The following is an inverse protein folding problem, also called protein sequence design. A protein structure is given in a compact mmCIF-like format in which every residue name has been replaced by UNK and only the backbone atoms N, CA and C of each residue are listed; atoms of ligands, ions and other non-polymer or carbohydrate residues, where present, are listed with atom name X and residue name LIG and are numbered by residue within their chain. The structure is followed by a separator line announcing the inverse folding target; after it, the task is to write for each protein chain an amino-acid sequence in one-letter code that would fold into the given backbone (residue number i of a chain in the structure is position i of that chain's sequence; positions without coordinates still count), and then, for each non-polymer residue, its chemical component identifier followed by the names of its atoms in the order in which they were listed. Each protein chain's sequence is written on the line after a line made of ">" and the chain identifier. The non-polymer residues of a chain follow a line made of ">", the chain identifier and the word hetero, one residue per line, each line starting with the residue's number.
data_IF_007665447172
#
_entry.id   IF_007665447172
#
_cell.length_a   1.000
_cell.length_b   1.000
_cell.length_c   1.000
_cell.angle_alpha   90.00
_cell.angle_beta   90.00
_cell.angle_gamma   90.00
#
_symmetry.space_group_name_H-M   'P 1'
#
loop_
_entity.id
_entity.type
_entity.pdbx_description
1 polymer ?
#
# COMPACT_ATOMS: atom_id res chain seq x y z
N UNK A 1 17.58 12.88 36.18
CA UNK A 1 16.93 12.17 35.06
C UNK A 1 18.15 11.51 34.59
N UNK A 2 18.28 9.97 34.60
CA UNK A 2 19.46 9.36 33.88
C UNK A 2 19.24 9.58 31.94
N UNK A 3 20.39 9.58 31.54
CA UNK A 3 20.76 10.09 29.83
C UNK A 3 19.58 9.19 29.32
N UNK A 4 19.37 7.17 29.14
CA UNK A 4 18.84 6.86 28.75
C UNK A 4 17.26 6.88 28.83
N UNK A 5 16.81 7.77 29.37
CA UNK A 5 15.39 8.15 29.88
C UNK A 5 15.13 9.50 28.62
N UNK A 6 16.23 10.12 28.75
CA UNK A 6 16.36 10.92 27.84
C UNK A 6 16.37 10.84 25.95
N UNK A 7 17.55 9.82 25.98
CA UNK A 7 17.37 9.27 24.69
C UNK A 7 16.20 8.83 24.53
N UNK A 8 15.54 7.80 25.28
CA UNK A 8 14.39 6.82 24.84
C UNK A 8 13.29 8.33 24.54
N UNK A 9 13.35 9.10 25.10
CA UNK A 9 12.15 10.03 25.04
C UNK A 9 12.44 10.96 23.46
N UNK A 10 13.89 11.56 23.36
CA UNK A 10 14.11 11.68 22.28
C UNK A 10 13.66 10.51 20.65
N UNK A 11 14.28 9.38 20.92
CA UNK A 11 14.04 8.44 19.74
C UNK A 11 12.24 8.06 19.35
N UNK A 12 11.79 7.96 20.29
CA UNK A 12 10.10 7.42 20.28
C UNK A 12 9.63 8.76 20.54
N UNK A 13 10.07 10.01 19.89
CA UNK A 13 9.34 11.57 20.02
C UNK A 13 7.93 11.50 18.52
N UNK A 14 8.90 10.77 17.91
CA UNK A 14 8.11 10.86 15.98
C UNK A 14 8.58 9.84 15.44
N UNK A 15 7.78 8.89 16.18
CA UNK A 15 7.33 7.54 15.41
C UNK A 15 7.58 7.36 13.76
N UNK A 16 8.41 6.21 13.28
CA UNK A 16 8.03 5.69 11.77
C UNK A 16 7.05 5.07 11.88
N UNK A 17 6.08 5.18 10.86
CA UNK A 17 4.53 4.38 10.84
C UNK A 17 4.38 3.89 9.94
N UNK A 18 4.50 2.74 9.51
CA UNK A 18 4.18 2.05 8.46
C UNK A 18 2.54 1.87 8.46
N UNK A 19 2.01 2.24 7.07
CA UNK A 19 0.38 2.44 7.16
C UNK A 19 -0.08 1.69 6.36
N UNK A 20 -1.23 0.39 6.65
CA UNK A 20 -1.29 -0.24 5.88
C UNK A 20 -3.03 -0.02 6.20
N UNK A 21 -4.15 -0.01 4.73
CA UNK A 21 -5.78 0.06 4.55
C UNK A 21 -6.04 -1.68 4.76
N UNK A 22 -7.08 -1.63 5.72
CA UNK A 22 -7.63 -2.66 5.59
C UNK A 22 -8.65 -2.54 4.72
N UNK A 23 -9.66 -3.42 4.39
CA UNK A 23 -10.81 -3.28 3.36
C UNK A 23 -11.93 -2.22 3.84
N UNK A 24 -11.85 -1.73 2.83
CA UNK A 24 -12.94 -0.16 3.30
C UNK A 24 -12.31 1.06 4.44
N UNK A 25 -11.28 0.85 4.42
CA UNK A 25 -10.49 1.30 5.70
C UNK A 25 -10.40 2.96 5.01
N UNK A 26 -10.01 3.07 3.88
CA UNK A 26 -9.66 4.53 2.94
C UNK A 26 -10.08 5.93 4.18
N UNK A 27 -11.33 6.09 5.00
CA UNK A 27 -11.08 7.18 5.18
C UNK A 27 -10.53 6.97 6.55
N UNK A 28 -10.18 6.28 7.16
CA UNK A 28 -9.62 5.39 8.46
C UNK A 28 -8.02 6.02 8.37
N UNK A 29 -7.36 5.83 7.00
CA UNK A 29 -6.35 5.55 6.77
C UNK A 29 -6.35 7.30 6.09
N UNK A 30 -7.07 7.70 5.77
CA UNK A 30 -6.73 9.76 5.81
C UNK A 30 -6.65 10.10 6.35
N UNK A 31 -7.54 9.99 7.77
CA UNK A 31 -7.46 10.38 8.86
C UNK A 31 -5.95 9.78 9.72
N UNK A 32 -5.61 9.24 9.69
CA UNK A 32 -4.14 8.58 10.53
C UNK A 32 -3.42 9.66 9.34
N UNK A 33 -3.29 9.63 8.25
CA UNK A 33 -2.22 10.12 7.39
C UNK A 33 -2.29 11.98 8.10
N UNK A 34 -3.39 12.12 8.41
CA UNK A 34 -3.72 13.66 8.35
C UNK A 34 -2.93 13.60 9.78
N UNK A 35 -3.17 12.90 10.80
CA UNK A 35 -3.20 12.71 11.92
C UNK A 35 -1.19 12.68 12.06
N UNK A 36 -0.94 12.03 11.57
CA UNK A 36 0.47 11.59 11.26
C UNK A 36 1.75 13.04 10.97
N UNK A 37 0.45 13.58 9.90
CA UNK A 37 1.41 15.38 9.51
C UNK A 37 1.10 16.28 10.28
N UNK A 38 -0.13 16.08 11.04
CA UNK A 38 0.16 17.08 12.36
C UNK A 38 0.82 16.96 13.39
N UNK A 39 1.06 16.01 13.86
CA UNK A 39 2.21 15.45 14.50
C UNK A 39 3.79 15.48 13.93
N UNK A 40 3.53 15.80 12.81
CA UNK A 40 5.25 16.00 12.30
C UNK A 40 5.99 14.36 12.10
N UNK A 41 5.16 13.28 12.16
CA UNK A 41 5.31 11.86 11.78
C UNK A 41 5.79 11.75 10.47
N UNK A 42 6.55 10.53 10.28
CA UNK A 42 6.57 9.96 9.20
C UNK A 42 5.99 8.33 8.76
N UNK A 43 5.55 8.89 7.93
CA UNK A 43 5.27 7.18 7.16
C UNK A 43 6.50 6.74 6.65
N UNK A 44 6.39 5.63 6.66
CA UNK A 44 7.86 4.48 5.78
C UNK A 44 7.01 3.91 4.82
N UNK A 45 7.73 3.30 3.45
CA UNK A 45 7.08 2.61 2.79
C UNK A 45 7.67 0.88 2.68
N UNK A 46 8.34 1.15 3.92
CA UNK A 46 9.39 -0.40 4.22
C UNK A 46 8.97 -0.53 5.60
N UNK A 47 8.51 -1.87 6.02
CA UNK A 47 8.23 -2.21 7.11
C UNK A 47 9.42 -2.86 8.33
N UNK A 48 10.59 -2.47 7.72
CA UNK A 48 11.77 -2.61 7.88
C UNK A 48 12.17 -1.52 8.82
N UNK A 49 11.70 -0.39 7.77
CA UNK A 49 12.32 0.98 8.77
C UNK A 49 11.28 1.74 9.54
N UNK A 50 10.01 0.93 10.41
CA UNK A 50 9.24 1.25 10.61
C UNK A 50 9.28 1.07 12.58
N UNK A 51 8.82 1.89 13.27
CA UNK A 51 8.67 1.67 14.62
C UNK A 51 7.22 1.13 14.73
N UNK A 52 6.45 1.30 14.02
CA UNK A 52 4.72 0.98 14.17
C UNK A 52 4.20 0.59 13.13
N UNK A 53 3.41 -0.56 13.06
CA UNK A 53 2.73 -0.93 12.26
C UNK A 53 1.38 -0.43 12.59
N UNK A 54 0.45 0.23 11.47
CA UNK A 54 -1.11 0.68 11.81
C UNK A 54 -1.74 0.54 10.93
N UNK A 55 -2.84 -0.59 11.21
CA UNK A 55 -3.60 -1.03 10.37
C UNK A 55 -4.80 0.10 10.11
N UNK A 56 -5.41 0.36 9.28
CA UNK A 56 -6.57 1.44 9.11
C UNK A 56 -7.85 0.58 8.55
N UNK A 57 -8.74 0.73 9.35
CA UNK A 57 -9.96 -0.26 9.34
C UNK A 57 -10.39 -1.34 9.88
N UNK A 58 -11.35 -1.50 9.68
CA UNK A 58 -11.36 -3.20 10.48
C UNK A 58 -10.87 -4.31 10.02
N UNK A 59 -9.81 -4.91 9.60
CA UNK A 59 -9.31 -5.96 9.37
C UNK A 59 -10.06 -7.75 9.70
N UNK A 60 -10.46 -7.75 8.33
CA UNK A 60 -11.19 -9.00 8.39
C UNK A 60 -10.21 -10.36 8.82
N UNK A 61 -11.13 -11.55 9.64
CA UNK A 61 -10.38 -12.88 9.95
C UNK A 61 -9.07 -13.38 8.86
N UNK A 62 -9.56 -13.69 8.12
CA UNK A 62 -8.87 -14.07 6.72
C UNK A 62 -7.47 -12.95 5.87
N UNK A 63 -7.87 -12.11 6.70
CA UNK A 63 -6.26 -11.04 6.74
C UNK A 63 -5.73 -11.06 7.66
N UNK A 64 -5.64 -11.55 8.83
CA UNK A 64 -5.17 -11.52 10.02
C UNK A 64 -3.35 -12.09 9.46
N UNK A 65 -3.30 -13.13 8.98
CA UNK A 65 -2.20 -13.56 8.99
C UNK A 65 -1.10 -12.62 7.85
N UNK A 66 -1.99 -12.10 7.04
CA UNK A 66 -1.26 -10.86 5.66
C UNK A 66 -0.42 -10.09 7.17
N UNK A 67 -1.63 -9.52 7.91
CA UNK A 67 -1.02 -8.39 8.96
C UNK A 67 -0.03 -9.16 10.20
N UNK A 68 0.05 -10.23 10.28
CA UNK A 68 1.13 -11.17 10.67
C UNK A 68 2.26 -11.30 10.55
N UNK A 69 2.29 -11.27 8.65
CA UNK A 69 3.66 -11.38 8.56
C UNK A 69 4.11 -10.31 7.97
N UNK A 70 3.44 -8.96 8.10
CA UNK A 70 4.10 -7.67 8.06
C UNK A 70 4.47 -7.32 9.00
N UNK A 71 3.94 -7.84 10.52
CA UNK A 71 4.31 -7.33 11.73
C UNK A 71 5.89 -8.30 11.86
N UNK A 72 5.71 -9.34 11.40
CA UNK A 72 7.15 -9.87 11.77
C UNK A 72 8.03 -9.05 11.11
N UNK A 73 8.25 -8.42 9.92
CA UNK A 73 8.47 -7.37 9.52
C UNK A 73 9.70 -6.82 10.03
N UNK A 74 8.75 -6.11 11.16
CA UNK A 74 8.90 -4.60 11.78
C UNK A 74 10.47 -5.32 12.90
N UNK A 75 11.40 -4.49 12.93
CA UNK A 75 12.46 -4.41 13.97
C UNK A 75 11.75 -3.91 14.98
N UNK A 76 12.69 -5.05 16.10
CA UNK A 76 12.46 -4.26 17.63
C UNK A 76 12.72 -3.34 18.22
N UNK A 77 12.42 -2.29 18.70
CA UNK A 77 11.67 -2.11 19.38
C UNK A 77 10.36 -1.52 18.11
N UNK A 78 9.11 -2.21 18.51
CA UNK A 78 8.30 -2.15 17.71
C UNK A 78 6.73 -2.25 18.55
N UNK A 79 6.02 -1.50 17.94
CA UNK A 79 4.23 -1.47 17.79
C UNK A 79 2.90 -1.46 17.20
N UNK A 80 1.79 -2.39 17.10
CA UNK A 80 1.03 -2.49 16.67
C UNK A 80 -0.08 -1.74 17.17
N UNK A 81 -0.77 -1.31 15.93
CA UNK A 81 -2.30 -0.73 16.46
C UNK A 81 -3.14 -1.09 14.69
N UNK A 82 -4.35 -1.06 15.70
CA UNK A 82 -5.02 -1.62 14.69
C UNK A 82 -6.40 -0.41 14.95
N UNK A 83 -6.57 0.77 13.73
CA UNK A 83 -7.77 1.85 14.27
C UNK A 83 -8.98 1.25 13.36
N UNK A 84 -9.97 0.72 13.70
CA UNK A 84 -10.82 0.86 13.45
C UNK A 84 -12.15 2.03 12.68
N UNK A 85 -11.95 2.87 13.55
CA UNK A 85 -12.99 4.03 13.47
C UNK A 85 -11.75 4.93 13.32
N UNK A 86 -12.60 6.64 12.54
CA UNK A 86 -12.09 7.67 13.23
C UNK A 86 -11.69 8.18 14.56
N UNK A 87 -12.57 8.03 15.03
CA UNK A 87 -12.98 8.61 17.02
C UNK A 87 -11.36 7.90 17.41
N UNK A 88 -11.00 6.58 17.05
CA UNK A 88 -9.85 5.93 17.71
C UNK A 88 -8.85 6.40 17.24
N UNK A 89 -8.26 7.54 15.91
CA UNK A 89 -6.94 7.69 15.73
C UNK A 89 -5.97 8.42 16.42
N UNK A 90 -6.41 9.62 16.99
CA UNK A 90 -6.03 10.51 17.77
C UNK A 90 -5.48 9.46 19.19
N UNK A 91 -6.19 9.05 19.56
CA UNK A 91 -6.01 7.95 20.77
C UNK A 91 -5.04 6.82 20.81
N UNK A 92 -5.03 6.10 19.26
CA UNK A 92 -4.10 5.30 18.92
C UNK A 92 -2.28 5.61 18.90
N UNK A 93 -2.69 6.92 18.43
CA UNK A 93 -1.41 7.41 17.54
C UNK A 93 -0.45 8.21 18.99
N UNK A 94 -1.64 8.84 19.51
CA UNK A 94 -0.66 9.17 20.98
C UNK A 94 -0.45 8.24 21.88
N UNK A 95 -0.20 6.97 22.34
CA UNK A 95 0.06 5.79 22.84
C UNK A 95 1.49 5.06 22.04
N UNK A 96 1.37 5.39 20.69
CA UNK A 96 2.41 5.38 20.41
C UNK A 96 4.59 5.44 21.21
N UNK A 97 4.23 6.89 21.43
CA UNK A 97 5.69 6.97 21.96
C UNK A 97 6.03 6.73 23.17
N UNK A 98 4.75 6.57 24.12
CA UNK A 98 4.83 5.61 25.18
C UNK A 98 4.97 4.14 25.54
N UNK A 99 3.91 3.35 24.41
CA UNK A 99 4.69 1.99 23.92
C UNK A 99 5.85 1.65 23.63
N UNK A 100 6.73 2.42 23.07
CA UNK A 100 7.66 2.20 22.27
C UNK A 100 9.02 2.20 23.35
N UNK A 101 8.70 2.84 24.23
CA UNK A 101 9.23 3.33 25.69
C UNK A 101 9.24 1.84 26.55
N UNK A 102 8.11 1.36 26.41
CA UNK A 102 7.96 0.17 27.34
C UNK A 102 8.60 -0.91 27.01
N UNK A 103 9.86 -1.21 27.90
CA UNK A 103 10.95 -1.93 27.78
C UNK A 103 10.64 -3.15 28.47
N UNK A 104 9.91 -3.50 29.28
CA UNK A 104 9.53 -4.87 29.70
C UNK A 104 8.60 -5.54 28.41
N UNK A 105 7.59 -5.02 28.12
CA UNK A 105 7.11 -5.48 26.63
C UNK A 105 8.13 -5.36 25.65
N UNK A 106 9.14 -4.68 24.99
CA UNK A 106 9.82 -5.27 23.97
C UNK A 106 11.31 -6.32 24.39
N UNK A 107 10.92 -6.63 25.66
CA UNK A 107 12.29 -7.96 26.01
C UNK A 107 11.47 -9.29 26.29
N UNK A 108 9.83 -8.59 26.29
CA UNK A 108 9.23 -10.00 25.90
C UNK A 108 8.90 -10.80 24.74
N UNK A 109 8.50 -9.69 23.66
CA UNK A 109 8.84 -9.67 22.55
C UNK A 109 9.69 -10.10 22.06
N UNK A 110 10.70 -9.35 22.41
CA UNK A 110 12.70 -10.14 21.70
C UNK A 110 12.22 -11.50 22.33
N UNK A 111 11.93 -12.00 22.98
CA UNK A 111 11.75 -13.25 23.75
C UNK A 111 11.34 -14.26 23.30
N UNK A 112 10.24 -13.64 22.77
CA UNK A 112 8.69 -15.14 22.09
C UNK A 112 9.25 -14.74 20.91
N UNK A 113 10.17 -13.54 20.29
CA UNK A 113 10.53 -13.85 18.45
C UNK A 113 11.43 -14.58 18.29
N UNK A 114 10.97 -15.88 17.57
CA UNK A 114 11.73 -16.84 16.85
C UNK A 114 13.35 -15.89 15.78
N UNK A 115 13.87 -16.85 15.91
CA UNK A 115 15.31 -16.52 15.30
C UNK A 115 14.70 -16.14 13.34
N UNK A 116 13.95 -16.72 12.85
CA UNK A 116 12.89 -16.88 11.88
C UNK A 116 11.61 -16.69 12.20
N UNK A 117 10.83 -15.58 12.06
CA UNK A 117 9.60 -15.22 12.28
C UNK A 117 8.89 -15.45 10.49
N UNK A 118 9.26 -15.50 9.60
CA UNK A 118 8.92 -15.30 8.20
C UNK A 118 8.96 -16.87 7.62
N UNK A 119 9.98 -17.29 7.97
CA UNK A 119 9.45 -18.79 7.26
C UNK A 119 8.36 -19.25 7.89
N UNK A 120 7.84 -19.37 9.01
CA UNK A 120 6.04 -19.97 9.10
C UNK A 120 5.77 -19.54 8.22
N UNK A 121 5.32 -18.71 7.26
CA UNK A 121 4.72 -18.36 6.38
C UNK A 121 4.53 -18.50 5.09
N UNK A 122 6.27 -19.40 4.58
CA UNK A 122 6.71 -19.95 3.30
C UNK A 122 6.23 -21.36 3.80
N UNK A 123 5.92 -21.88 2.09
CA UNK A 123 5.63 -23.23 2.23
C UNK A 123 6.62 -24.14 2.43
N UNK A 124 6.45 -25.09 3.31
CA UNK A 124 6.96 -26.23 3.54
C UNK A 124 7.48 -26.97 2.58
N UNK A 125 8.76 -26.79 2.21
CA UNK A 125 9.65 -27.61 1.06
C UNK A 125 9.35 -29.08 1.41
N UNK A 126 8.55 -29.83 1.58
CA UNK A 126 8.45 -31.21 2.25
C UNK A 126 7.71 -32.12 1.56
N UNK A 127 7.54 -32.55 0.69
CA UNK A 127 6.87 -34.00 -0.05
C UNK A 127 6.87 -33.14 -2.00
N UNK A 128 8.17 -33.54 -2.64
CA UNK A 128 7.88 -34.39 -4.21
C UNK A 128 9.30 -34.31 -4.75
N UNK A 129 9.62 -35.37 -4.93
CA UNK A 129 10.73 -36.29 -5.45
C UNK A 129 11.26 -35.70 -6.68
N UNK A 130 11.24 -34.82 -6.91
CA UNK A 130 11.83 -33.95 -8.27
C UNK A 130 13.35 -33.34 -7.71
N UNK A 131 14.53 -33.76 -8.44
CA UNK A 131 15.73 -33.41 -8.46
C UNK A 131 16.05 -32.08 -8.64
N UNK A 132 15.97 -31.00 -7.59
CA UNK A 132 16.28 -29.85 -7.80
C UNK A 132 16.95 -29.56 -6.82
N UNK A 133 18.46 -28.84 -6.91
CA UNK A 133 19.18 -27.98 -5.71
C UNK A 133 19.03 -27.27 -4.84
N UNK A 134 18.27 -27.56 -3.88
CA UNK A 134 17.46 -27.06 -2.64
C UNK A 134 16.21 -27.61 -2.50
N UNK A 135 15.70 -28.30 -3.29
CA UNK A 135 14.21 -28.52 -2.67
C UNK A 135 13.10 -27.54 -3.62
N UNK A 136 13.81 -26.31 -4.32
CA UNK A 136 13.06 -25.57 -4.90
C UNK A 136 12.81 -25.92 -5.98
N UNK A 137 11.75 -26.22 -6.97
CA UNK A 137 11.15 -26.10 -7.95
C UNK A 137 11.70 -25.16 -9.31
N UNK A 138 12.57 -25.43 -10.15
CA UNK A 138 12.79 -24.51 -11.34
C UNK A 138 11.60 -23.81 -11.49
N UNK A 139 11.91 -22.59 -12.21
CA UNK A 139 10.56 -22.16 -12.95
C UNK A 139 10.40 -22.51 -14.57
N UNK A 140 9.15 -22.59 -14.35
CA UNK A 140 9.28 -23.22 -15.73
C UNK A 140 9.18 -22.38 -17.11
N UNK A 141 9.69 -22.38 -18.01
CA UNK A 141 9.73 -21.65 -19.27
C UNK A 141 8.47 -21.44 -19.67
N UNK A 142 8.32 -20.03 -20.18
CA UNK A 142 7.23 -19.43 -21.25
C UNK A 142 7.62 -18.60 -22.63
N UNK A 143 6.88 -19.02 -23.57
CA UNK A 143 7.67 -18.15 -24.52
C UNK A 143 6.75 -16.86 -24.18
N UNK A 144 7.87 -15.54 -24.49
CA UNK A 144 8.18 -14.61 -24.39
C UNK A 144 7.24 -13.84 -25.94
N UNK A 145 7.66 -12.30 -25.20
CA UNK A 145 7.03 -11.06 -26.58
C UNK A 145 7.90 -11.38 -27.72
N UNK A 146 9.15 -11.50 -27.78
CA UNK A 146 10.30 -11.75 -28.90
C UNK A 146 10.46 -13.45 -28.80
N UNK A 147 9.17 -13.94 -28.73
CA UNK A 147 9.56 -15.50 -29.43
C UNK A 147 10.27 -16.40 -28.66
N UNK A 148 11.32 -15.81 -27.75
CA UNK A 148 12.22 -16.14 -26.70
C UNK A 148 11.46 -16.90 -25.36
N UNK A 149 11.77 -18.20 -25.03
CA UNK A 149 11.95 -18.83 -23.72
C UNK A 149 12.30 -18.17 -22.53
N UNK A 150 11.44 -17.71 -21.55
CA UNK A 150 11.54 -17.03 -20.33
C UNK A 150 10.83 -17.77 -18.80
N UNK A 151 11.79 -17.91 -17.93
CA UNK A 151 11.26 -18.54 -16.81
C UNK A 151 10.24 -17.53 -16.37
N UNK A 152 8.93 -18.06 -15.91
CA UNK A 152 8.24 -17.45 -15.56
C UNK A 152 8.24 -17.34 -13.68
N UNK A 153 7.96 -16.23 -13.58
CA UNK A 153 7.77 -15.91 -11.77
C UNK A 153 6.42 -15.43 -11.58
N UNK A 154 6.05 -16.27 -10.69
CA UNK A 154 4.94 -15.94 -9.97
C UNK A 154 4.47 -15.39 -8.45
N UNK A 155 4.36 -14.13 -8.89
CA UNK A 155 4.88 -13.02 -7.56
C UNK A 155 3.45 -12.52 -7.06
N UNK A 156 3.06 -12.99 -6.30
CA UNK A 156 1.86 -12.49 -5.56
C UNK A 156 2.25 -10.99 -5.02
N UNK A 157 1.24 -9.65 -5.19
CA UNK A 157 0.88 -8.59 -5.06
C UNK A 157 0.04 -8.30 -3.95
N UNK A 158 -0.26 -7.47 -2.74
CA UNK A 158 -1.23 -7.91 -1.76
C UNK A 158 -1.33 -8.80 -0.51
N UNK A 159 -2.46 -9.12 0.30
CA UNK A 159 -3.70 -8.27 0.27
C UNK A 159 -3.55 -6.98 0.86
N UNK A 160 -2.20 -6.58 1.78
CA UNK A 160 -1.83 -5.55 2.38
C UNK A 160 -0.51 -4.88 2.08
N UNK A 161 -0.57 -3.46 1.50
CA UNK A 161 0.66 -2.96 0.91
C UNK A 161 0.83 -1.49 1.21
N UNK A 162 1.99 -0.76 1.80
CA UNK A 162 1.96 0.80 1.53
C UNK A 162 1.11 0.48 0.31
N UNK A 163 0.56 2.16 0.58
CA UNK A 163 -0.03 2.83 -0.90
C UNK A 163 -1.24 1.95 -1.62
N UNK A 164 -1.55 0.78 -1.31
CA UNK A 164 -2.57 0.03 -1.86
C UNK A 164 -3.87 -0.18 -1.70
N UNK A 165 -4.89 -0.75 -2.46
CA UNK A 165 -6.07 -0.38 -1.97
C UNK A 165 -6.60 -1.70 -1.00
N UNK A 166 -6.75 -1.44 0.11
CA UNK A 166 -7.30 -2.27 1.40
C UNK A 166 -8.09 -3.68 0.61
N UNK A 167 -7.56 -4.62 0.84
CA UNK A 167 -7.18 -6.15 0.28
C UNK A 167 -7.46 -6.44 -0.80
N UNK A 168 -6.99 -5.62 -1.89
CA UNK A 168 -6.65 -5.90 -2.99
C UNK A 168 -5.60 -6.77 -3.29
N UNK A 169 -5.55 -8.61 -4.09
CA UNK A 169 -4.76 -9.39 -3.74
C UNK A 169 -4.67 -9.61 -5.13
N UNK A 170 -3.11 -9.39 -6.10
CA UNK A 170 -3.13 -9.77 -7.25
C UNK A 170 -2.02 -11.13 -7.10
N UNK A 171 -1.96 -11.95 -8.00
CA UNK A 171 -1.18 -13.42 -8.61
C UNK A 171 -1.03 -12.87 -10.27
N UNK A 172 0.46 -12.17 -10.17
CA UNK A 172 1.11 -12.01 -11.20
C UNK A 172 1.83 -13.20 -11.91
N UNK A 173 1.84 -13.78 -13.07
CA UNK A 173 2.38 -14.12 -14.54
C UNK A 173 3.47 -13.55 -14.57
N UNK A 174 5.13 -13.52 -14.72
CA UNK A 174 6.09 -12.03 -14.67
C UNK A 174 7.02 -12.54 -15.85
N UNK A 175 7.55 -12.24 -16.93
CA UNK A 175 8.42 -12.83 -17.73
C UNK A 175 9.78 -11.06 -17.66
N UNK A 176 10.77 -11.89 -16.63
CA UNK A 176 11.50 -10.79 -16.46
C UNK A 176 10.49 -9.97 -15.22
N UNK A 177 10.49 -8.32 -15.86
CA UNK A 177 10.16 -7.51 -15.40
C UNK A 177 8.43 -7.75 -16.06
N UNK A 178 8.24 -7.88 -16.71
CA UNK A 178 6.90 -8.15 -17.70
C UNK A 178 5.89 -8.78 -17.08
N UNK A 179 4.29 -8.14 -17.27
CA UNK A 179 3.46 -8.81 -16.27
C UNK A 179 2.65 -9.30 -17.55
N UNK A 180 3.10 -10.77 -17.51
CA UNK A 180 2.55 -11.61 -19.05
C UNK A 180 0.80 -12.30 -18.06
N UNK A 181 0.34 -12.44 -17.09
CA UNK A 181 -0.79 -12.53 -16.70
C UNK A 181 -0.61 -12.17 -15.37
N UNK A 182 -2.24 -12.18 -15.24
CA UNK A 182 -2.66 -11.17 -13.93
C UNK A 182 -3.93 -11.80 -13.64
N UNK A 183 -4.00 -12.48 -12.34
CA UNK A 183 -5.45 -13.37 -11.63
C UNK A 183 -5.55 -12.20 -10.10
N UNK A 184 -7.16 -11.92 -10.28
CA UNK A 184 -7.22 -11.16 -9.17
C UNK A 184 -7.66 -12.06 -8.49
N UNK A 185 -7.18 -12.69 -7.03
CA UNK A 185 -7.59 -13.38 -6.06
C UNK A 185 -8.52 -12.66 -5.32
N UNK A 186 -8.50 -11.55 -4.82
CA UNK A 186 -9.13 -10.69 -3.83
C UNK A 186 -9.26 -9.51 -4.50
N UNK A 187 -10.66 -8.63 -4.63
CA UNK A 187 -10.61 -7.64 -5.03
C UNK A 187 -11.07 -6.72 -4.08
N UNK A 188 -10.33 -5.28 -4.37
CA UNK A 188 -10.55 -4.21 -2.98
C UNK A 188 -12.17 -3.97 -2.71
N UNK A 189 -12.41 -3.49 -1.27
CA UNK A 189 -13.23 -2.82 -0.69
C UNK A 189 -12.59 -1.12 -0.56
N UNK A 190 -13.09 -0.03 -1.79
CA UNK A 190 -12.73 1.17 -1.72
C UNK A 190 -14.17 1.90 -1.23
N UNK A 191 -13.93 3.14 -0.47
CA UNK A 191 -14.56 4.13 -0.30
C UNK A 191 -15.52 4.41 -0.85
N UNK A 192 -15.51 3.96 -2.44
CA UNK A 192 -16.65 4.76 -3.47
C UNK A 192 -15.67 6.17 -4.30
N UNK A 193 -16.20 5.87 -5.40
CA UNK A 193 -15.59 7.17 -6.23
C UNK A 193 -16.14 8.80 -5.85
N UNK A 194 -15.46 9.38 -5.66
CA UNK A 194 -15.85 10.77 -5.38
C UNK A 194 -14.53 11.65 -5.32
N UNK A 195 -14.43 13.11 -4.91
CA UNK A 195 -13.26 14.07 -4.93
C UNK A 195 -12.35 14.16 -3.82
N UNK A 196 -12.78 13.33 -2.84
CA UNK A 196 -11.29 12.81 -2.23
C UNK A 196 -11.10 11.57 -2.34
N UNK A 197 -11.76 10.37 -2.93
CA UNK A 197 -10.82 9.53 -3.51
C UNK A 197 -10.23 10.11 -5.18
N UNK A 198 -10.89 10.90 -5.49
CA UNK A 198 -9.55 10.97 -6.86
C UNK A 198 -8.42 12.50 -6.51
N UNK A 199 -8.38 13.11 -5.55
CA UNK A 199 -7.30 13.37 -5.25
C UNK A 199 -6.41 12.37 -4.17
N UNK A 200 -6.73 11.43 -3.04
CA UNK A 200 -6.31 10.27 -2.99
C UNK A 200 -5.32 9.57 -3.90
N UNK A 201 -5.45 9.41 -4.52
CA UNK A 201 -5.46 8.81 -6.28
C UNK A 201 -4.28 9.56 -6.30
N UNK A 202 -4.15 10.59 -7.07
CA UNK A 202 -3.48 11.61 -7.15
C UNK A 202 -2.48 11.93 -6.45
N UNK A 203 -2.63 11.64 -4.68
CA UNK A 203 -1.26 11.95 -3.75
C UNK A 203 -0.52 10.86 -3.85
N UNK A 204 -1.29 9.69 -4.03
CA UNK A 204 -0.94 8.38 -3.62
C UNK A 204 0.04 7.81 -4.85
N UNK A 205 -0.39 8.18 -6.27
CA UNK A 205 0.53 7.76 -7.35
C UNK A 205 1.59 9.14 -7.32
N UNK A 206 1.36 9.93 -7.32
CA UNK A 206 2.60 10.98 -7.03
C UNK A 206 3.62 10.77 -5.87
N UNK A 207 3.50 9.90 -4.80
CA UNK A 207 4.23 9.90 -3.77
C UNK A 207 4.83 8.13 -4.53
N UNK A 208 4.10 7.75 -5.13
CA UNK A 208 4.92 6.47 -5.56
C UNK A 208 5.81 6.76 -6.34
N UNK A 209 5.78 7.48 -7.23
CA UNK A 209 6.58 8.66 -8.42
C UNK A 209 7.50 9.44 -7.97
N UNK A 210 7.55 9.66 -6.63
CA UNK A 210 8.51 10.61 -5.83
C UNK A 210 8.51 11.49 -5.56
N UNK A 211 7.06 12.17 -6.10
CA UNK A 211 6.79 13.75 -6.18
C UNK A 211 6.23 13.63 -4.68
N UNK A 212 7.05 14.11 -3.42
CA UNK A 212 6.40 14.06 -2.26
C UNK A 212 5.79 15.10 -2.14
N UNK A 213 6.28 16.46 -2.46
CA UNK A 213 5.10 17.76 -3.04
C UNK A 213 4.03 17.78 -3.55
N UNK A 214 4.01 17.52 -4.51
CA UNK A 214 2.84 17.49 -5.08
C UNK A 214 1.45 16.22 -4.45
N UNK A 215 2.19 15.03 -3.70
CA UNK A 215 1.46 14.19 -3.04
C UNK A 215 1.00 14.93 -2.07
N UNK A 216 1.37 15.89 -1.38
CA UNK A 216 1.02 16.44 -0.16
C UNK A 216 -0.05 17.57 -0.80
N UNK A 217 0.47 18.79 -1.86
CA UNK A 217 -0.32 19.15 -2.33
C UNK A 217 -1.88 18.64 -2.66
N UNK A 218 -1.89 17.16 -3.21
CA UNK A 218 -3.21 16.52 -3.79
C UNK A 218 -3.75 15.74 -2.25
N UNK A 219 -3.01 15.41 -1.36
CA UNK A 219 -3.67 14.98 0.29
C UNK A 219 -4.32 16.45 0.75
N UNK A 220 -4.07 17.83 0.52
CA UNK A 220 -4.48 18.83 1.16
C UNK A 220 -5.95 19.49 0.69
N UNK A 221 -5.75 19.20 -0.80
CA UNK A 221 -7.30 18.83 -1.50
C UNK A 221 -7.91 17.92 -1.37
N UNK A 222 -7.82 17.01 -1.07
CA UNK A 222 -8.59 15.59 -0.62
C UNK A 222 -9.56 16.28 0.35
N UNK A 223 -8.37 16.77 1.56
CA UNK A 223 -8.52 16.92 2.91
C UNK A 223 -9.99 18.19 2.80
N UNK A 224 -9.63 19.14 2.65
CA UNK A 224 -10.59 20.13 2.42
C UNK A 224 -11.78 20.28 1.71
N UNK A 225 -11.72 19.10 0.88
CA UNK A 225 -12.58 19.48 -0.65
C UNK A 225 -12.00 20.38 -1.78
N UNK A 226 -11.76 19.48 -2.28
CA UNK A 226 -11.21 21.19 -3.63
C UNK A 226 -12.74 21.62 -3.88
N UNK A 227 -12.73 22.90 -4.30
CA UNK A 227 -13.61 23.67 -5.25
C UNK A 227 -12.56 23.07 -6.44
N UNK A 228 -13.12 22.59 -7.65
CA UNK A 228 -12.71 21.97 -8.39
C UNK A 228 -11.41 22.97 -9.58
N UNK A 229 -11.62 24.08 -9.46
CA UNK A 229 -11.35 25.34 -9.68
C UNK A 229 -10.09 26.16 -8.78
N UNK A 230 -9.73 25.45 -7.77
CA UNK A 230 -8.70 25.49 -7.18
C UNK A 230 -7.68 25.98 -7.65
N UNK A 231 -6.64 26.62 -7.86
CA UNK A 231 -4.96 27.14 -8.42
C UNK A 231 -4.46 25.89 -8.32
N UNK A 232 -4.28 25.23 -7.15
CA UNK A 232 -3.56 24.12 -6.72
C UNK A 232 -3.79 22.87 -8.09
N UNK A 233 -5.10 22.62 -8.14
CA UNK A 233 -5.89 21.27 -8.70
C UNK A 233 -5.63 21.90 -9.80
N UNK A 234 -5.51 22.91 -10.45
CA UNK A 234 -4.54 23.32 -12.00
C UNK A 234 -3.63 22.81 -12.09
N UNK A 235 -2.87 23.18 -11.30
CA UNK A 235 -1.28 22.68 -11.26
C UNK A 235 -0.74 21.52 -11.64
N UNK A 236 -1.77 20.95 -10.50
CA UNK A 236 -1.14 19.40 -10.44
C UNK A 236 -1.81 18.66 -11.60
N UNK A 237 -3.04 18.84 -12.19
CA UNK A 237 -3.67 18.55 -13.03
C UNK A 237 -2.43 18.52 -14.89
N UNK A 238 -1.99 19.62 -14.83
CA UNK A 238 -1.02 20.38 -15.35
C UNK A 238 0.89 19.58 -15.55
N UNK A 239 0.46 19.11 -14.09
CA UNK A 239 1.91 18.14 -14.20
C UNK A 239 0.95 16.84 -14.62
N UNK A 240 0.44 15.97 -14.25
CA UNK A 240 -0.24 14.65 -14.88
C UNK A 240 -0.02 14.82 -16.10
N UNK A 241 -0.84 15.83 -16.54
CA UNK A 241 -0.31 15.61 -18.64
C UNK A 241 1.01 15.79 -19.06
N UNK A 242 2.12 16.67 -18.14
CA UNK A 242 3.01 16.69 -18.87
C UNK A 242 3.83 15.58 -18.19
N UNK A 243 3.84 14.47 -17.02
CA UNK A 243 4.42 13.51 -16.57
C UNK A 243 4.18 12.17 -17.76
N UNK A 244 2.59 12.31 -17.95
CA UNK A 244 2.55 10.92 -18.95
C UNK A 244 2.98 11.88 -20.33
N UNK A 245 3.15 12.57 -20.76
CA UNK A 245 3.59 13.23 -22.39
C UNK A 245 5.28 12.84 -21.92
N UNK A 246 5.93 13.01 -20.64
CA UNK A 246 7.66 12.89 -20.74
C UNK A 246 7.96 11.26 -19.93
N UNK A 247 6.34 10.38 -20.38
CA UNK A 247 7.06 8.99 -20.07
C UNK A 247 7.44 9.09 -18.21
N UNK A 248 6.91 9.62 -17.42
CA UNK A 248 7.05 9.63 -16.12
C UNK A 248 6.08 8.83 -15.22
N UNK A 249 5.34 8.69 -15.94
CA UNK A 249 3.77 8.04 -15.98
C UNK A 249 3.25 7.31 -16.59
N UNK A 250 2.83 5.75 -16.75
CA UNK A 250 2.23 5.59 -17.76
C UNK A 250 0.71 6.45 -18.39
N UNK A 251 0.88 6.51 -19.66
CA UNK A 251 -0.26 7.39 -20.17
C UNK A 251 -1.82 6.76 -19.58
N UNK A 252 -2.31 5.88 -19.49
CA UNK A 252 -3.65 5.34 -18.46
C UNK A 252 -3.55 5.64 -17.56
N UNK A 253 -2.79 5.55 -16.32
CA UNK A 253 -2.78 5.97 -15.15
C UNK A 253 -2.60 7.84 -15.02
N UNK A 254 -2.12 8.16 -16.38
CA UNK A 254 -1.92 9.85 -16.14
C UNK A 254 -3.48 10.21 -16.31
N UNK A 255 -4.18 9.34 -17.63
CA UNK A 255 -5.81 9.76 -18.25
C UNK A 255 -6.69 9.20 -17.26
N UNK A 256 -6.30 8.36 -16.16
CA UNK A 256 -7.42 7.79 -15.64
C UNK A 256 -7.39 9.15 -14.03
N UNK A 257 -6.14 9.53 -13.29
CA UNK A 257 -5.95 10.78 -12.98
C UNK A 257 -6.86 11.88 -13.28
N UNK A 258 -6.69 12.49 -14.78
CA UNK A 258 -7.37 13.15 -14.95
C UNK A 258 -8.95 13.11 -15.23
N UNK A 259 -9.32 12.03 -15.36
CA UNK A 259 -10.75 12.06 -15.61
C UNK A 259 -11.21 12.32 -14.38
N UNK A 260 -10.52 11.48 -13.18
CA UNK A 260 -11.32 11.33 -12.08
C UNK A 260 -10.79 12.87 -11.04
N UNK A 261 -10.23 13.88 -11.70
CA UNK A 261 -10.19 15.03 -11.10
C UNK A 261 -11.01 15.98 -11.93
N UNK A 262 -11.69 15.80 -13.15
CA UNK A 262 -12.47 16.69 -13.48
C UNK A 262 -13.89 16.55 -13.09
N UNK A 263 -14.89 17.12 -12.86
CA UNK A 263 -15.94 17.42 -12.00
C UNK A 263 -16.66 17.59 -13.39
N UNK A 264 -16.55 18.02 -14.44
CA UNK A 264 -17.45 17.77 -15.46
C UNK A 264 -17.78 16.24 -15.92
N UNK A 265 -17.25 15.31 -16.00
CA UNK A 265 -17.19 14.11 -15.91
C UNK A 265 -18.00 13.44 -14.99
N UNK A 266 -19.23 12.76 -16.03
CA UNK A 266 -20.16 11.50 -14.77
C UNK A 266 -20.06 10.29 -15.20
N UNK A 267 -18.91 10.35 -13.85
CA UNK A 267 -18.91 8.68 -13.59
C UNK A 267 -17.29 8.33 -14.36
N UNK A 268 -16.11 7.65 -13.45
CA UNK A 268 -15.26 7.00 -14.17
C UNK A 268 -15.76 5.58 -14.21
N UNK A 269 -15.21 4.54 -15.96
CA UNK A 269 -16.01 3.75 -16.09
C UNK A 269 -14.83 2.44 -15.25
N UNK A 270 -15.64 1.60 -14.81
CA UNK A 270 -14.60 0.64 -13.89
C UNK A 270 -13.49 0.01 -14.64
N UNK A 271 -12.56 -0.15 -14.25
CA UNK A 271 -11.46 -0.83 -14.19
C UNK A 271 -11.17 -2.23 -14.71
N UNK A 272 -11.44 -2.78 -16.04
CA UNK A 272 -10.64 -4.32 -15.68
C UNK A 272 -9.31 -4.27 -15.29
N UNK A 273 -8.72 -4.72 -14.04
CA UNK A 273 -7.44 -4.67 -13.71
C UNK A 273 -6.79 -5.72 -14.49
N UNK A 274 -6.99 -7.04 -14.86
CA UNK A 274 -6.18 -7.95 -15.10
C UNK A 274 -5.98 -7.14 -17.27
N UNK A 275 -6.77 -6.58 -17.84
CA UNK A 275 -6.74 -6.17 -19.17
C UNK A 275 -5.53 -5.08 -19.00
N UNK A 276 -5.73 -4.22 -18.05
CA UNK A 276 -4.97 -2.58 -17.72
C UNK A 276 -3.66 -3.23 -17.69
N UNK A 277 -3.23 -4.11 -16.86
CA UNK A 277 -1.82 -4.79 -16.22
C UNK A 277 -0.96 -5.64 -16.79
N UNK A 278 -1.86 -6.62 -18.04
CA UNK A 278 -1.21 -7.34 -19.17
C UNK A 278 -0.11 -6.14 -20.08
N UNK A 279 0.49 -6.92 -20.16
CA UNK A 279 1.96 -6.23 -20.96
C UNK A 279 2.43 -4.91 -20.60
N UNK A 280 2.14 -5.00 -19.08
CA UNK A 280 3.10 -3.68 -18.26
C UNK A 280 4.01 -4.47 -17.88
N UNK A 281 5.33 -3.35 -17.49
CA UNK A 281 6.15 -3.64 -16.33
C UNK A 281 5.66 -3.60 -14.93
N UNK A 282 6.76 -4.46 -14.26
CA UNK A 282 5.99 -4.45 -12.65
C UNK A 282 6.48 -3.17 -11.89
N UNK A 283 7.33 -2.50 -12.43
CA UNK A 283 7.40 -0.88 -11.74
C UNK A 283 6.19 -0.45 -12.11
N UNK A 284 5.49 -0.44 -13.01
CA UNK A 284 4.07 0.59 -13.59
C UNK A 284 2.57 0.22 -12.65
N UNK A 285 2.79 -1.07 -12.37
CA UNK A 285 1.53 -2.29 -11.52
C UNK A 285 1.14 -1.27 -10.55
N UNK A 286 1.85 -0.88 -9.71
CA UNK A 286 1.69 0.25 -8.31
C UNK A 286 0.81 1.57 -9.00
N UNK A 287 1.71 2.37 -10.56
CA UNK A 287 1.35 3.20 -10.69
C UNK A 287 -0.24 2.73 -10.92
N UNK A 288 -0.55 2.01 -11.66
CA UNK A 288 -1.26 2.16 -12.21
C UNK A 288 -2.61 1.57 -11.54
N UNK A 289 -2.14 0.80 -10.74
CA UNK A 289 -3.55 0.54 -9.22
C UNK A 289 -3.70 1.45 -8.42
N UNK A 290 -2.90 2.36 -8.14
CA UNK A 290 -2.90 3.39 -7.30
C UNK A 290 -3.84 4.39 -8.13
N UNK A 291 -3.55 5.00 -9.50
CA UNK A 291 -4.04 5.80 -10.40
C UNK A 291 -5.99 5.31 -10.77
N UNK A 292 -6.10 4.26 -10.96
CA UNK A 292 -7.45 3.48 -10.62
C UNK A 292 -8.20 3.00 -9.66
N UNK A 293 -7.51 3.11 -8.83
CA UNK A 293 -8.34 2.76 -7.22
C UNK A 293 -9.48 3.55 -7.10
N UNK A 294 -9.68 4.51 -7.40
CA UNK A 294 -11.05 5.13 -6.99
C UNK A 294 -12.53 4.60 -8.61
N UNK A 295 -11.58 3.77 -8.97
CA UNK A 295 -12.42 3.14 -10.69
C UNK A 295 -12.82 1.73 -10.09
N UNK A 296 -11.34 1.06 -9.41
CA UNK A 296 -11.78 -0.40 -8.91
C UNK A 296 -12.79 -0.67 -8.34
N UNK A 297 -14.07 -1.33 -9.14
CA UNK A 297 -15.08 -1.24 -8.46
C UNK A 297 -15.20 -2.28 -7.53
N UNK A 298 -16.32 -1.99 -6.10
CA UNK A 298 -16.56 -3.28 -5.44
C UNK A 298 -16.59 -4.52 -6.08
N UNK A 299 -16.18 -5.88 -6.04
CA UNK A 299 -16.47 -6.85 -6.65
C UNK A 299 -18.21 -6.92 -6.31
N UNK A 300 -18.81 -7.59 -7.42
CA UNK A 300 -20.06 -8.19 -6.67
C UNK A 300 -20.91 -8.64 -5.69
N UNK A 301 -19.39 -9.31 -4.80
CA UNK A 301 -19.33 -10.39 -3.63
C UNK A 301 -20.41 -9.62 -2.43
N UNK A 302 -20.12 -8.05 -2.41
CA UNK A 302 -20.79 -7.55 -1.12
C UNK A 302 -22.66 -7.55 -1.01
N UNK A 303 -23.38 -7.94 -1.91
CA UNK A 303 -24.66 -8.11 -2.21
C UNK A 303 -25.37 -9.55 -2.03
N UNK A 304 -24.82 -10.21 -1.60
CA UNK A 304 -25.71 -11.72 -1.37
C UNK A 304 -25.31 -11.81 0.35
#
# INVERSE_FOLDING_TARGET
>A
MGLNRVLARAATARPRVHLVEAPGGSPVRWAVEDALEARGWRRTPSPAAADALVVAGRLPDDLRDAADLLWSQLPGPRVRRHVEALAEVDGALDTLPAALRERAAHRDDARERGGDEVSRFLPDDAEDGHMSPGGVPLAEGAEDRDGLEMDVLVHPLGPLLDRWPGGLELRLAIHGDVVADVAVQRAPVTAGAGPAAAWDAVSTTLALAGDRRGAAEASRLRRHGSSTTSADGARLRHRLRRWGRVGILPPAAAGALLAATDTSSTGVPPTDLPALLRGQDLSDVRLLVAAHAPALLLGEAARA
#
